data_IF_314263888486
#
_entry.id   IF_314263888486
#
_cell.length_a   1.000
_cell.length_b   1.000
_cell.length_c   1.000
_cell.angle_alpha   90.00
_cell.angle_beta   90.00
_cell.angle_gamma   90.00
#
_symmetry.space_group_name_H-M   'P 1'
#
loop_
_entity.id
_entity.type
_entity.pdbx_description
1 polymer ?
#
# COMPACT_ATOMS: atom_id res chain seq x y z
N UNK A 1 -13.91 -36.32 8.34
CA UNK A 1 -14.04 -35.09 9.11
C UNK A 1 -14.68 -34.34 8.57
N UNK A 2 -16.26 -33.91 9.11
CA UNK A 2 -16.78 -33.02 9.22
C UNK A 2 -16.08 -31.77 9.35
N UNK A 3 -16.27 -30.80 9.06
CA UNK A 3 -16.48 -29.14 8.58
C UNK A 3 -17.15 -28.34 9.79
N UNK A 4 -17.08 -29.07 11.07
CA UNK A 4 -17.81 -28.42 11.95
C UNK A 4 -16.85 -27.55 12.71
N UNK A 5 -17.87 -25.83 12.60
CA UNK A 5 -17.04 -25.32 13.52
C UNK A 5 -16.57 -25.27 15.08
N UNK A 6 -15.18 -25.15 15.27
CA UNK A 6 -14.52 -25.21 16.25
C UNK A 6 -14.85 -24.01 17.50
N UNK A 7 -15.58 -23.25 16.89
CA UNK A 7 -15.82 -21.83 17.84
C UNK A 7 -16.75 -20.61 17.05
N UNK A 8 -17.36 -20.22 17.57
CA UNK A 8 -18.39 -19.02 16.81
C UNK A 8 -17.66 -17.68 17.22
N UNK A 9 -16.78 -16.88 16.74
CA UNK A 9 -15.93 -16.02 16.98
C UNK A 9 -16.86 -14.15 16.90
N UNK A 10 -16.92 -13.69 17.79
CA UNK A 10 -18.21 -12.32 17.49
C UNK A 10 -17.14 -11.15 17.96
N UNK A 11 -16.36 -11.22 18.65
CA UNK A 11 -15.74 -10.36 19.20
C UNK A 11 -14.20 -10.89 19.50
N UNK A 12 -12.83 -9.90 20.18
CA UNK A 12 -11.96 -10.20 20.22
C UNK A 12 -11.70 -11.21 21.37
N UNK A 13 -12.74 -11.43 22.15
CA UNK A 13 -12.39 -11.73 23.48
C UNK A 13 -12.54 -13.96 23.14
N UNK A 14 -13.74 -14.01 22.03
CA UNK A 14 -14.07 -14.88 21.47
C UNK A 14 -13.18 -16.23 20.56
N UNK A 15 -12.09 -14.34 20.13
CA UNK A 15 -11.32 -15.22 19.42
C UNK A 15 -10.15 -15.36 20.31
N UNK A 16 -10.14 -15.13 21.38
CA UNK A 16 -8.93 -15.87 21.91
C UNK A 16 -9.10 -16.90 22.84
N UNK A 17 -10.09 -16.94 23.17
CA UNK A 17 -11.11 -18.45 23.90
C UNK A 17 -10.76 -19.40 22.68
N UNK A 18 -11.77 -19.08 21.44
CA UNK A 18 -11.02 -20.24 20.11
C UNK A 18 -9.99 -20.64 19.98
N UNK A 19 -8.96 -19.84 20.20
CA UNK A 19 -7.44 -20.18 20.13
C UNK A 19 -6.77 -20.89 21.59
N UNK A 20 -7.34 -20.54 22.51
CA UNK A 20 -7.19 -21.45 23.70
C UNK A 20 -7.81 -22.76 23.89
N UNK A 21 -8.77 -23.05 23.25
CA UNK A 21 -9.39 -24.20 22.68
C UNK A 21 -8.54 -24.98 21.49
N UNK A 22 -8.36 -24.43 20.69
CA UNK A 22 -7.96 -25.06 19.58
C UNK A 22 -6.19 -25.63 19.95
N UNK A 23 -5.48 -24.59 21.03
CA UNK A 23 -4.28 -25.08 21.35
C UNK A 23 -4.93 -26.22 22.86
N UNK A 24 -5.28 -26.07 23.45
CA UNK A 24 -5.73 -26.99 24.37
C UNK A 24 -6.43 -28.35 24.06
N UNK A 25 -6.83 -28.47 22.55
CA UNK A 25 -7.53 -29.64 22.28
C UNK A 25 -6.05 -30.39 21.57
N UNK A 26 -4.91 -29.64 21.21
CA UNK A 26 -3.69 -30.25 20.56
C UNK A 26 -2.90 -29.92 21.62
N UNK A 27 -3.33 -30.11 23.14
CA UNK A 27 -2.20 -30.51 23.85
C UNK A 27 -0.80 -29.77 24.29
N UNK A 28 -0.81 -28.56 22.98
CA UNK A 28 0.18 -27.50 22.98
C UNK A 28 0.85 -26.78 24.30
N UNK A 29 1.99 -26.42 24.61
CA UNK A 29 2.45 -25.38 25.66
C UNK A 29 2.82 -24.51 25.16
N UNK A 30 2.81 -23.15 26.25
CA UNK A 30 2.68 -22.20 25.64
C UNK A 30 4.39 -22.01 25.23
N UNK A 31 5.70 -22.71 26.06
CA UNK A 31 6.48 -22.29 25.65
C UNK A 31 7.05 -22.77 23.64
N UNK A 32 6.25 -24.10 23.63
CA UNK A 32 6.57 -24.96 22.24
C UNK A 32 5.58 -23.81 21.22
N UNK A 33 4.94 -23.10 21.68
CA UNK A 33 3.72 -22.11 20.72
C UNK A 33 4.74 -20.66 20.09
N UNK A 34 5.79 -20.79 21.22
CA UNK A 34 6.52 -19.30 21.33
C UNK A 34 8.09 -19.67 20.25
N UNK A 35 8.18 -21.07 20.40
CA UNK A 35 9.52 -21.61 19.73
C UNK A 35 8.84 -22.25 18.29
N UNK A 36 7.76 -22.52 18.49
CA UNK A 36 7.14 -22.75 16.52
C UNK A 36 6.57 -21.92 16.22
N UNK A 37 6.18 -20.58 16.59
CA UNK A 37 5.54 -19.55 15.85
C UNK A 37 6.69 -18.26 15.97
N UNK A 38 8.52 -19.12 16.56
CA UNK A 38 9.57 -17.74 16.12
C UNK A 38 9.41 -16.42 16.51
N UNK A 39 8.70 -16.95 18.28
CA UNK A 39 8.36 -15.72 19.51
C UNK A 39 9.01 -15.74 19.93
N UNK A 40 9.37 -14.27 21.03
CA UNK A 40 9.82 -14.00 22.09
C UNK A 40 8.86 -14.46 22.83
N UNK A 41 10.20 -15.32 24.05
CA UNK A 41 9.34 -16.13 24.94
C UNK A 41 8.47 -15.04 25.91
N UNK A 42 7.37 -16.01 26.18
CA UNK A 42 5.77 -15.41 26.82
C UNK A 42 4.79 -14.49 26.15
N UNK A 43 5.81 -14.71 24.94
CA UNK A 43 4.34 -13.96 23.96
C UNK A 43 3.36 -14.24 23.50
N UNK A 44 3.23 -15.93 23.46
CA UNK A 44 1.85 -17.00 23.45
C UNK A 44 1.37 -16.37 24.87
N UNK A 45 2.01 -16.15 26.42
CA UNK A 45 1.18 -15.90 27.25
C UNK A 45 0.65 -14.72 27.38
N UNK A 46 1.10 -13.51 26.69
CA UNK A 46 0.39 -12.45 26.83
C UNK A 46 -0.52 -12.24 25.96
N UNK A 47 -0.97 -12.93 24.85
CA UNK A 47 -1.84 -12.96 24.04
C UNK A 47 -2.58 -13.59 24.68
N UNK A 48 -2.84 -15.16 25.30
CA UNK A 48 -3.50 -16.30 25.57
C UNK A 48 -3.79 -16.14 26.88
N UNK A 49 -2.69 -16.06 27.49
CA UNK A 49 -3.17 -15.97 29.23
C UNK A 49 -3.61 -14.86 29.76
N UNK A 50 -4.62 -15.67 30.62
CA UNK A 50 -5.45 -14.70 31.92
C UNK A 50 -5.87 -13.05 31.45
N UNK A 51 -4.66 -12.51 31.80
CA UNK A 51 -4.94 -11.17 31.58
C UNK A 51 -4.89 -10.56 29.84
N UNK A 52 -4.36 -11.42 29.06
CA UNK A 52 -4.52 -11.26 27.62
C UNK A 52 -3.89 -9.60 27.71
N UNK A 53 -2.50 -9.64 28.09
CA UNK A 53 -2.54 -8.31 28.05
C UNK A 53 -1.76 -7.61 26.37
N UNK A 54 -1.78 -8.18 25.75
CA UNK A 54 -1.22 -7.98 24.33
C UNK A 54 -2.39 -8.81 23.44
N UNK A 55 -2.93 -7.83 22.71
CA UNK A 55 -4.13 -8.03 21.24
C UNK A 55 -3.47 -9.13 20.55
N UNK A 56 -4.04 -9.76 19.75
CA UNK A 56 -3.60 -10.92 18.70
C UNK A 56 -3.62 -9.79 17.19
N UNK A 57 -2.65 -9.20 16.77
CA UNK A 57 -2.23 -8.20 15.67
C UNK A 57 -2.17 -9.07 13.99
N UNK A 58 -1.57 -8.83 13.02
CA UNK A 58 -1.77 -10.19 11.93
C UNK A 58 -0.86 -10.72 11.68
N UNK A 59 0.34 -10.54 12.05
CA UNK A 59 1.73 -11.73 12.19
C UNK A 59 0.51 -12.91 13.11
N UNK A 60 0.43 -12.19 13.95
CA UNK A 60 0.62 -13.12 15.44
C UNK A 60 -1.18 -14.59 14.92
N UNK A 61 -2.18 -13.40 14.39
CA UNK A 61 -3.52 -14.40 14.12
C UNK A 61 -2.71 -15.54 12.87
N UNK A 62 -2.11 -14.94 11.52
CA UNK A 62 -1.63 -15.73 10.93
C UNK A 62 -0.66 -17.33 11.62
N UNK A 63 0.30 -17.04 11.76
CA UNK A 63 0.73 -17.88 12.79
C UNK A 63 0.01 -18.50 13.71
N UNK A 64 -0.61 -18.05 14.66
CA UNK A 64 -1.60 -19.01 15.31
C UNK A 64 -2.59 -19.53 14.62
N UNK A 65 -3.32 -19.46 13.29
CA UNK A 65 -3.88 -20.41 12.24
C UNK A 65 -3.06 -21.29 11.82
N UNK A 66 -2.04 -21.10 11.38
CA UNK A 66 -1.27 -22.23 11.17
C UNK A 66 -0.69 -23.19 11.93
N UNK A 67 -0.34 -22.66 13.72
CA UNK A 67 0.38 -23.47 14.17
C UNK A 67 -0.95 -24.14 14.99
N UNK A 68 -1.90 -24.03 15.03
CA UNK A 68 -3.38 -24.14 15.90
C UNK A 68 -3.79 -25.22 14.58
N UNK A 69 -3.61 -24.87 12.98
CA UNK A 69 -4.46 -25.93 12.06
C UNK A 69 -5.75 -25.76 12.57
N UNK A 70 -6.31 -24.20 12.05
CA UNK A 70 -7.11 -23.27 12.32
C UNK A 70 -7.18 -22.52 11.01
N UNK A 71 -8.60 -22.44 10.51
CA UNK A 71 -8.80 -21.73 9.40
C UNK A 71 -10.00 -20.95 9.91
N UNK A 72 -10.23 -19.48 9.61
CA UNK A 72 -11.60 -18.89 9.83
C UNK A 72 -12.23 -18.42 8.51
N UNK A 73 -13.49 -18.96 9.16
CA UNK A 73 -14.72 -18.68 8.27
C UNK A 73 -15.57 -17.79 8.59
N UNK A 74 -15.83 -16.80 7.55
CA UNK A 74 -16.32 -15.09 8.09
C UNK A 74 -17.88 -15.64 7.23
N UNK A 75 -19.12 -15.89 8.18
CA UNK A 75 -20.46 -16.24 7.64
C UNK A 75 -20.98 -14.49 7.94
N UNK A 76 -22.12 -14.57 7.37
CA UNK A 76 -22.89 -13.15 7.91
C UNK A 76 -23.94 -13.79 9.21
N UNK A 77 -23.84 -12.80 10.02
CA UNK A 77 -24.23 -12.34 10.68
C UNK A 77 -25.44 -11.68 11.09
N UNK A 78 -26.80 -12.59 10.62
CA UNK A 78 -28.27 -11.65 10.67
C UNK A 78 -28.76 -11.19 11.71
N UNK A 79 -28.28 -11.29 12.33
CA UNK A 79 -28.96 -10.25 13.74
C UNK A 79 -27.99 -8.69 13.59
N UNK A 80 -27.17 -9.05 13.59
CA UNK A 80 -26.08 -8.17 13.70
C UNK A 80 -26.12 -7.16 12.21
N UNK A 81 -26.96 -7.88 10.65
CA UNK A 81 -26.61 -7.79 9.66
C UNK A 81 -28.61 -6.73 10.07
N UNK A 82 -29.18 -7.30 10.37
CA UNK A 82 -30.58 -6.64 10.52
C UNK A 82 -30.77 -5.59 11.34
N UNK A 83 -29.43 -5.29 12.52
CA UNK A 83 -29.41 -4.08 13.43
C UNK A 83 -28.66 -2.88 12.23
N UNK A 84 -27.90 -3.07 11.85
CA UNK A 84 -26.84 -2.30 10.67
C UNK A 84 -27.79 -1.77 9.83
N UNK A 85 -28.65 -2.46 9.09
CA UNK A 85 -29.50 -2.08 7.88
C UNK A 85 -29.66 -0.60 7.98
N UNK A 86 -30.49 -0.20 9.27
CA UNK A 86 -30.61 1.29 8.78
C UNK A 86 -29.55 2.62 9.10
N UNK A 87 -28.30 1.70 9.31
CA UNK A 87 -27.18 2.68 9.68
C UNK A 87 -26.55 2.33 7.70
N UNK A 88 -26.66 0.99 7.25
CA UNK A 88 -26.50 0.92 5.44
C UNK A 88 -27.20 2.13 4.87
N UNK A 89 -28.56 2.01 5.02
CA UNK A 89 -29.25 2.60 4.48
C UNK A 89 -28.72 3.98 4.09
N UNK A 90 -29.19 4.60 5.05
CA UNK A 90 -28.75 6.36 6.22
C UNK A 90 -26.95 6.67 5.16
N UNK A 91 -26.45 5.79 4.82
CA UNK A 91 -25.13 6.22 4.24
C UNK A 91 -24.69 7.17 2.98
N UNK A 92 -24.30 8.19 3.34
CA UNK A 92 -23.83 9.06 2.34
C UNK A 92 -23.25 8.48 1.10
N UNK A 93 -23.05 8.00 -0.11
CA UNK A 93 -22.50 7.46 -0.65
C UNK A 93 -21.03 8.36 -1.43
N UNK A 94 -21.47 9.61 -1.07
CA UNK A 94 -20.52 10.50 -1.48
C UNK A 94 -19.12 10.29 -1.14
N UNK A 95 -18.81 9.59 0.19
CA UNK A 95 -17.34 9.19 0.79
C UNK A 95 -17.27 7.67 0.64
N UNK A 96 -17.89 7.18 -0.78
CA UNK A 96 -17.37 5.80 -0.94
C UNK A 96 -16.37 6.08 -1.88
N UNK A 97 -15.32 5.81 -1.75
CA UNK A 97 -14.07 5.59 -2.73
C UNK A 97 -15.14 4.62 -3.50
N UNK A 98 -15.51 4.95 -4.80
CA UNK A 98 -15.69 3.90 -5.89
C UNK A 98 -14.40 3.97 -6.96
N UNK A 99 -13.14 2.98 -6.78
CA UNK A 99 -12.43 2.56 -7.55
C UNK A 99 -12.35 2.85 -8.55
N UNK A 100 -13.61 2.91 -9.67
CA UNK A 100 -13.81 3.37 -11.31
C UNK A 100 -13.12 4.43 -11.45
N UNK A 101 -13.05 5.46 -10.87
CA UNK A 101 -11.51 6.53 -11.34
C UNK A 101 -10.37 6.52 -11.37
N UNK A 102 -9.85 5.49 -10.34
CA UNK A 102 -7.95 5.17 -10.44
C UNK A 102 -7.87 5.00 -11.49
N UNK A 103 -6.85 6.34 -12.17
CA UNK A 103 -6.21 5.41 -13.44
C UNK A 103 -4.73 5.14 -12.64
N UNK A 104 -4.57 3.54 -13.45
CA UNK A 104 -2.99 3.08 -12.50
C UNK A 104 -1.91 4.11 -12.46
N UNK A 105 -1.30 3.83 -11.66
CA UNK A 105 0.03 4.51 -11.35
C UNK A 105 1.09 4.52 -12.67
N UNK A 106 1.24 3.44 -12.84
CA UNK A 106 1.81 3.17 -13.95
C UNK A 106 0.75 4.00 -15.09
N UNK A 107 0.09 4.01 -15.70
CA UNK A 107 -0.26 4.45 -16.53
C UNK A 107 -0.61 6.53 -16.73
N UNK A 108 -0.69 6.57 -15.90
CA UNK A 108 0.08 7.74 -15.12
C UNK A 108 1.42 8.23 -15.75
N UNK A 109 2.13 7.52 -15.29
CA UNK A 109 3.48 7.47 -15.57
C UNK A 109 3.76 7.33 -17.21
N UNK A 110 3.38 6.70 -17.64
CA UNK A 110 3.04 6.78 -19.18
C UNK A 110 2.16 7.77 -19.93
N UNK A 111 1.82 8.23 -19.17
CA UNK A 111 0.76 9.79 -20.12
C UNK A 111 1.92 10.82 -19.83
N UNK A 112 2.13 10.94 -18.55
CA UNK A 112 2.93 12.33 -18.45
C UNK A 112 4.16 13.09 -18.84
N UNK A 113 5.04 12.41 -20.15
CA UNK A 113 5.64 13.05 -20.92
C UNK A 113 4.82 13.83 -22.04
N UNK A 114 3.90 13.30 -22.63
CA UNK A 114 2.30 13.58 -23.64
C UNK A 114 1.86 15.01 -22.63
N UNK A 115 1.55 14.85 -21.23
CA UNK A 115 0.98 15.79 -20.26
C UNK A 115 1.52 17.14 -20.20
N UNK A 116 2.94 16.77 -19.88
CA UNK A 116 4.23 17.96 -19.94
C UNK A 116 4.54 18.20 -21.29
N UNK A 117 4.28 17.53 -22.23
CA UNK A 117 4.57 18.28 -23.33
C UNK A 117 3.61 19.24 -24.17
N UNK A 118 2.35 18.79 -23.61
CA UNK A 118 0.99 20.15 -23.92
C UNK A 118 0.79 20.96 -23.13
N UNK A 119 1.16 20.56 -21.49
CA UNK A 119 1.27 21.82 -20.30
C UNK A 119 2.21 22.97 -21.26
N UNK A 120 3.72 22.16 -21.92
CA UNK A 120 5.09 23.09 -21.92
C UNK A 120 4.97 24.16 -23.29
N UNK A 121 3.61 23.43 -24.05
CA UNK A 121 3.31 24.30 -25.63
C UNK A 121 2.31 25.41 -25.09
N UNK A 122 0.95 25.19 -23.83
CA UNK A 122 0.15 26.34 -23.34
C UNK A 122 1.29 27.25 -22.73
N UNK A 123 2.11 26.22 -21.49
CA UNK A 123 2.86 27.77 -21.27
C UNK A 123 3.43 28.78 -21.73
N UNK A 124 4.45 28.32 -22.93
CA UNK A 124 4.99 28.85 -23.80
C UNK A 124 4.23 30.09 -25.13
N UNK A 125 2.95 29.94 -25.68
CA UNK A 125 2.03 30.27 -25.95
C UNK A 125 1.40 31.76 -25.23
N UNK A 126 1.35 30.77 -23.99
CA UNK A 126 0.92 32.08 -22.74
C UNK A 126 2.04 33.12 -22.30
N UNK A 127 3.31 33.08 -22.06
CA UNK A 127 4.18 33.52 -22.09
C UNK A 127 4.47 34.28 -24.09
N UNK A 128 3.86 33.85 -24.92
CA UNK A 128 4.67 34.49 -25.89
C UNK A 128 3.75 35.99 -25.82
N UNK A 129 2.59 35.99 -25.00
CA UNK A 129 1.54 36.96 -25.02
C UNK A 129 2.05 37.96 -24.26
N UNK A 130 2.59 37.51 -23.49
CA UNK A 130 2.30 38.45 -21.72
C UNK A 130 4.43 39.36 -21.97
N UNK A 131 5.08 38.97 -23.04
CA UNK A 131 6.46 39.38 -23.46
C UNK A 131 6.43 39.97 -24.21
N UNK A 132 6.96 41.20 -23.91
CA UNK A 132 7.64 42.32 -25.43
C UNK A 132 8.47 41.73 -26.13
N UNK A 133 8.23 42.14 -27.63
CA UNK A 133 8.78 41.66 -28.73
C UNK A 133 10.80 41.86 -28.70
N UNK A 134 11.34 42.86 -28.01
CA UNK A 134 13.01 42.80 -27.30
C UNK A 134 12.90 41.86 -26.74
N UNK A 135 12.25 41.72 -25.62
CA UNK A 135 12.21 41.07 -24.31
C UNK A 135 12.75 39.42 -25.00
N UNK A 136 11.29 39.29 -25.97
CA UNK A 136 12.03 37.85 -26.28
C UNK A 136 12.93 37.48 -27.19
N UNK A 137 13.14 38.57 -28.34
CA UNK A 137 14.30 38.42 -28.89
C UNK A 137 15.70 37.99 -28.09
N UNK A 138 15.74 38.84 -26.81
CA UNK A 138 16.81 38.26 -26.23
C UNK A 138 16.82 36.87 -25.00
N UNK A 139 15.70 36.17 -25.03
CA UNK A 139 15.57 34.98 -24.63
C UNK A 139 15.93 34.40 -25.80
N UNK A 140 15.08 34.56 -26.31
CA UNK A 140 15.79 33.44 -27.29
C UNK A 140 17.28 33.60 -28.00
N UNK A 141 17.89 34.34 -27.85
CA UNK A 141 19.44 34.58 -28.08
C UNK A 141 20.68 33.80 -27.09
N UNK A 142 19.73 33.80 -25.85
CA UNK A 142 20.41 33.21 -24.70
C UNK A 142 19.93 32.13 -24.53
N UNK A 143 18.98 31.24 -24.75
CA UNK A 143 18.80 30.19 -25.26
C UNK A 143 19.14 29.20 -26.56
N UNK A 144 19.55 30.07 -27.34
CA UNK A 144 20.13 29.55 -28.52
C UNK A 144 21.67 29.33 -28.08
N UNK A 145 22.38 30.77 -27.60
CA UNK A 145 23.57 30.42 -26.91
C UNK A 145 23.97 29.34 -26.07
N UNK A 146 23.28 28.93 -24.85
CA UNK A 146 23.04 28.00 -24.10
C UNK A 146 22.90 26.45 -24.96
N UNK A 147 21.99 26.22 -25.27
CA UNK A 147 22.04 25.05 -26.68
C UNK A 147 23.34 25.15 -27.34
N UNK A 148 24.22 25.90 -27.97
CA UNK A 148 25.25 25.60 -28.11
C UNK A 148 26.29 25.66 -27.47
N UNK A 149 26.36 25.86 -26.48
CA UNK A 149 27.30 25.71 -25.07
C UNK A 149 27.33 24.46 -25.04
N UNK A 150 26.29 23.59 -24.73
CA UNK A 150 25.85 22.86 -24.17
C UNK A 150 26.15 21.72 -25.64
N UNK A 151 25.90 21.35 -26.69
CA UNK A 151 26.34 21.13 -27.65
C UNK A 151 27.54 20.26 -28.10
N UNK A 152 28.62 21.52 -27.90
CA UNK A 152 30.00 21.63 -27.53
C UNK A 152 30.61 20.80 -26.98
N UNK A 153 29.86 20.91 -25.11
CA UNK A 153 30.23 20.43 -24.28
C UNK A 153 29.96 18.57 -24.77
N UNK A 154 29.21 18.12 -25.07
CA UNK A 154 28.79 16.89 -25.39
C UNK A 154 29.72 16.59 -26.57
N UNK A 155 30.23 16.86 -27.85
CA UNK A 155 31.55 16.99 -28.95
C UNK A 155 32.32 16.64 -28.26
N UNK A 156 32.77 17.79 -27.53
CA UNK A 156 34.25 17.66 -26.67
C UNK A 156 34.34 16.62 -25.94
N UNK A 157 33.75 16.17 -24.82
CA UNK A 157 32.98 15.23 -24.09
C UNK A 157 33.25 13.64 -24.80
N UNK A 158 32.64 13.40 -26.19
CA UNK A 158 32.77 12.24 -27.15
C UNK A 158 34.37 12.05 -27.90
N UNK A 159 34.54 13.01 -28.48
CA UNK A 159 36.18 13.22 -28.86
C UNK A 159 36.53 13.15 -27.95
N UNK A 160 36.94 13.45 -26.30
CA UNK A 160 37.70 12.94 -24.92
C UNK A 160 37.41 11.17 -25.19
N UNK A 161 36.77 10.59 -25.25
CA UNK A 161 36.38 9.50 -24.63
C UNK A 161 36.76 8.89 -26.21
N UNK A 162 37.23 9.06 -27.66
CA UNK A 162 37.53 8.59 -28.51
C UNK A 162 39.47 8.77 -28.71
N UNK A 163 40.08 9.82 -27.63
CA UNK A 163 41.69 10.11 -28.01
C UNK A 163 41.78 8.68 -26.86
N UNK A 164 41.26 8.62 -25.57
CA UNK A 164 41.94 7.26 -24.86
C UNK A 164 41.68 6.34 -24.92
N UNK A 165 40.51 6.02 -26.15
CA UNK A 165 40.60 4.48 -26.30
C UNK A 165 40.92 4.03 -27.14
N UNK A 166 42.37 4.02 -27.61
CA UNK A 166 43.60 3.23 -28.30
C UNK A 166 44.52 3.05 -27.80
#
# INVERSE_FOLDING_TARGET
>A
MTDQPLAVVTDHESLREAFRVAKALRNLSNAFCDDAGDFAEGHVDKCLGPTAARGIGPTTFDEFCKMFAVKFVMVPDLECEAAMQGVWQGRENRNVRDNAHRMSKELLARAQPLIFKEMSRRAAAARKIKIAAPLRAKIARRAARARWKKARAKLAASDADTMFAG
#
